data_IF_156460118948
#
_entry.id   IF_156460118948
#
_cell.length_a   1.000
_cell.length_b   1.000
_cell.length_c   1.000
_cell.angle_alpha   90.00
_cell.angle_beta   90.00
_cell.angle_gamma   90.00
#
_symmetry.space_group_name_H-M   'P 1'
#
loop_
_entity.id
_entity.type
_entity.pdbx_description
1 polymer ?
2 non-polymer ?
3 non-polymer ?
4 water ?
#
# COMPACT_ATOMS: atom_id res chain seq x y z
N UNK A 3 5.92 -12.51 -12.50
CA UNK A 3 4.73 -12.00 -11.83
C UNK A 3 3.72 -11.58 -12.89
N UNK A 4 2.45 -11.95 -12.70
CA UNK A 4 1.46 -11.74 -13.77
C UNK A 4 0.81 -10.38 -13.68
N UNK A 5 0.46 -9.86 -14.86
CA UNK A 5 -0.03 -8.48 -15.03
C UNK A 5 -1.56 -8.46 -14.99
N UNK A 6 -2.09 -8.77 -13.81
CA UNK A 6 -3.52 -8.78 -13.57
C UNK A 6 -3.86 -7.94 -12.35
N UNK A 7 -5.10 -7.46 -12.31
CA UNK A 7 -5.56 -6.68 -11.16
C UNK A 7 -5.37 -7.52 -9.90
N UNK A 8 -4.81 -6.90 -8.87
CA UNK A 8 -4.57 -7.58 -7.61
C UNK A 8 -5.67 -7.21 -6.62
N UNK A 9 -5.48 -7.61 -5.36
CA UNK A 9 -6.43 -7.32 -4.30
C UNK A 9 -5.70 -7.16 -2.99
N UNK A 10 -5.82 -5.99 -2.38
CA UNK A 10 -5.38 -5.76 -1.01
C UNK A 10 -6.58 -5.94 -0.10
N UNK A 11 -6.41 -6.79 0.92
CA UNK A 11 -7.52 -7.22 1.75
C UNK A 11 -6.95 -7.75 3.06
N UNK A 12 -7.80 -7.94 3.97
CA UNK A 12 -7.43 -8.35 5.31
C UNK A 12 -7.66 -9.85 5.50
N UNK A 13 -6.98 -10.50 6.46
CA UNK A 13 -7.27 -11.93 6.70
C UNK A 13 -8.55 -12.13 7.50
N UNK A 14 -8.99 -11.11 8.24
CA UNK A 14 -10.18 -11.27 9.12
C UNK A 14 -11.29 -10.26 8.80
N UNK A 15 -10.96 -9.13 8.15
CA UNK A 15 -11.98 -8.07 7.94
C UNK A 15 -13.13 -8.61 7.08
N UNK A 16 -12.82 -9.40 6.07
CA UNK A 16 -13.91 -10.01 5.23
C UNK A 16 -13.99 -11.49 5.57
N UNK A 17 -15.17 -11.96 5.94
CA UNK A 17 -15.35 -13.37 6.34
C UNK A 17 -14.91 -13.56 7.78
N UNK A 18 -15.02 -14.79 8.30
CA UNK A 18 -14.51 -15.05 9.67
C UNK A 18 -13.03 -15.48 9.60
N UNK A 19 -12.49 -15.73 8.39
CA UNK A 19 -11.13 -16.29 8.32
C UNK A 19 -10.55 -16.16 6.92
N UNK A 20 -9.34 -16.71 6.70
CA UNK A 20 -8.68 -16.56 5.38
C UNK A 20 -9.42 -17.45 4.38
N UNK A 21 -9.83 -18.64 4.84
CA UNK A 21 -10.54 -19.60 3.97
C UNK A 21 -11.84 -18.95 3.50
N UNK A 22 -12.51 -18.19 4.38
CA UNK A 22 -13.77 -17.51 4.00
C UNK A 22 -13.46 -16.54 2.87
N UNK A 23 -12.31 -15.85 2.95
CA UNK A 23 -11.92 -14.96 1.83
C UNK A 23 -11.74 -15.83 0.57
N UNK A 24 -11.12 -17.00 0.73
CA UNK A 24 -10.86 -17.87 -0.46
C UNK A 24 -12.18 -18.29 -1.09
N UNK A 25 -13.16 -18.61 -0.25
CA UNK A 25 -14.49 -19.03 -0.77
C UNK A 25 -15.04 -17.89 -1.63
N UNK A 26 -14.99 -16.66 -1.10
CA UNK A 26 -15.56 -15.50 -1.86
C UNK A 26 -14.69 -15.26 -3.09
N UNK A 27 -13.36 -15.30 -2.94
CA UNK A 27 -12.49 -14.98 -4.10
C UNK A 27 -12.70 -16.02 -5.21
N UNK A 28 -12.81 -17.30 -4.86
CA UNK A 28 -13.14 -18.30 -5.92
C UNK A 28 -14.52 -18.03 -6.49
N UNK A 29 -15.50 -17.72 -5.63
CA UNK A 29 -16.90 -17.53 -6.11
C UNK A 29 -16.95 -16.31 -7.04
N UNK A 30 -16.27 -15.23 -6.66
CA UNK A 30 -16.22 -14.02 -7.51
C UNK A 30 -14.79 -13.45 -7.44
N UNK A 31 -14.33 -12.79 -8.49
CA UNK A 31 -12.94 -12.22 -8.56
C UNK A 31 -11.99 -13.34 -8.97
N UNK A 32 -12.52 -14.53 -9.26
CA UNK A 32 -11.67 -15.65 -9.74
C UNK A 32 -11.06 -15.26 -11.08
N UNK A 33 -11.84 -14.61 -11.94
CA UNK A 33 -11.35 -14.21 -13.28
C UNK A 33 -10.92 -12.74 -13.26
N UNK A 34 -11.40 -11.98 -12.26
CA UNK A 34 -11.09 -10.56 -12.25
C UNK A 34 -9.70 -10.25 -11.69
N UNK A 35 -9.37 -10.81 -10.54
CA UNK A 35 -8.05 -10.62 -9.95
C UNK A 35 -7.14 -11.77 -10.35
N UNK A 36 -5.84 -11.58 -10.15
CA UNK A 36 -4.84 -12.60 -10.37
C UNK A 36 -3.73 -12.53 -9.34
N UNK A 37 -3.91 -11.66 -8.34
CA UNK A 37 -2.94 -11.46 -7.29
C UNK A 37 -3.65 -11.18 -5.99
N UNK A 38 -2.88 -11.17 -4.90
CA UNK A 38 -3.47 -10.99 -3.57
C UNK A 38 -2.41 -10.44 -2.63
N UNK A 39 -2.58 -9.19 -2.20
CA UNK A 39 -1.81 -8.63 -1.11
C UNK A 39 -2.67 -8.73 0.14
N UNK A 40 -2.29 -9.60 1.07
CA UNK A 40 -3.04 -9.79 2.30
C UNK A 40 -2.31 -9.05 3.42
N UNK A 41 -2.98 -8.07 4.02
CA UNK A 41 -2.45 -7.44 5.20
C UNK A 41 -2.14 -8.50 6.27
N UNK A 42 -1.15 -8.24 7.12
CA UNK A 42 -0.53 -9.33 7.90
C UNK A 42 -1.51 -10.14 8.72
N UNK A 43 -1.16 -11.42 8.90
CA UNK A 43 -1.89 -12.34 9.76
C UNK A 43 -1.21 -12.56 11.10
N UNK A 44 0.12 -12.62 11.10
CA UNK A 44 0.89 -13.07 12.25
C UNK A 44 0.60 -12.22 13.49
N UNK A 45 0.75 -12.80 14.69
CA UNK A 45 0.15 -12.18 15.89
C UNK A 45 0.81 -10.86 16.26
N UNK A 46 -0.02 -9.83 16.46
CA UNK A 46 0.46 -8.47 16.63
C UNK A 46 -0.24 -7.76 17.78
N UNK A 47 0.49 -6.91 18.49
CA UNK A 47 -0.15 -6.13 19.58
C UNK A 47 -0.66 -4.80 19.01
N UNK A 48 -0.08 -4.34 17.91
CA UNK A 48 -0.46 -3.00 17.40
C UNK A 48 -0.57 -2.92 15.87
N UNK A 49 -1.33 -1.94 15.37
CA UNK A 49 -1.41 -1.68 13.90
C UNK A 49 -1.86 -2.87 13.05
N UNK A 50 -2.84 -3.66 13.50
CA UNK A 50 -3.39 -4.69 12.61
C UNK A 50 -2.36 -5.65 12.02
N UNK A 51 -1.43 -6.13 12.84
CA UNK A 51 -0.37 -7.04 12.36
C UNK A 51 0.83 -6.29 11.82
N UNK A 52 0.81 -4.96 11.89
CA UNK A 52 2.00 -4.17 11.49
C UNK A 52 3.10 -4.34 12.56
N UNK A 53 2.75 -4.87 13.73
CA UNK A 53 3.78 -5.14 14.77
C UNK A 53 3.66 -6.59 15.24
N UNK A 54 4.05 -7.58 14.40
CA UNK A 54 4.03 -8.99 14.77
C UNK A 54 5.09 -9.42 15.79
N UNK A 55 4.77 -10.41 16.62
CA UNK A 55 5.81 -10.97 17.52
C UNK A 55 6.76 -11.77 16.64
N UNK A 56 6.26 -12.29 15.51
CA UNK A 56 7.11 -12.99 14.56
C UNK A 56 6.40 -13.04 13.22
N UNK A 57 7.16 -12.92 12.14
CA UNK A 57 6.63 -13.23 10.81
C UNK A 57 6.55 -14.72 10.56
N UNK A 58 7.18 -15.54 11.41
CA UNK A 58 7.31 -16.97 11.22
C UNK A 58 6.06 -17.74 11.61
N UNK A 59 4.94 -17.04 11.80
CA UNK A 59 3.70 -17.72 12.25
C UNK A 59 2.46 -17.05 11.64
N UNK A 60 1.31 -17.73 11.67
CA UNK A 60 0.04 -17.12 11.18
C UNK A 60 -0.94 -17.12 12.36
N UNK A 61 -1.61 -16.00 12.63
CA UNK A 61 -2.49 -15.97 13.83
C UNK A 61 -3.60 -17.01 13.62
N UNK A 62 -3.96 -17.79 14.66
CA UNK A 62 -4.96 -18.85 14.49
C UNK A 62 -6.35 -18.34 14.10
N UNK A 63 -6.79 -17.23 14.70
CA UNK A 63 -8.18 -16.77 14.46
C UNK A 63 -8.32 -16.42 12.97
N UNK A 64 -7.31 -15.76 12.41
CA UNK A 64 -7.35 -15.40 10.97
C UNK A 64 -7.39 -16.67 10.12
N UNK A 65 -6.61 -17.69 10.49
CA UNK A 65 -6.53 -18.87 9.61
C UNK A 65 -5.29 -19.71 9.88
N UNK A 66 -4.93 -20.56 8.91
CA UNK A 66 -3.75 -21.44 9.04
C UNK A 66 -2.84 -21.23 7.82
N UNK A 67 -1.57 -21.58 7.92
CA UNK A 67 -0.59 -21.29 6.84
C UNK A 67 -1.03 -21.98 5.55
N UNK A 68 -1.58 -23.18 5.67
CA UNK A 68 -1.99 -23.96 4.46
C UNK A 68 -3.05 -23.19 3.68
N UNK A 69 -3.98 -22.51 4.38
CA UNK A 69 -4.98 -21.69 3.66
C UNK A 69 -4.26 -20.58 2.88
N UNK A 70 -3.24 -19.97 3.49
CA UNK A 70 -2.43 -18.95 2.76
C UNK A 70 -1.77 -19.64 1.57
N UNK A 71 -1.30 -20.87 1.79
CA UNK A 71 -0.60 -21.62 0.71
C UNK A 71 -1.57 -21.86 -0.45
N UNK A 72 -2.84 -22.14 -0.13
CA UNK A 72 -3.84 -22.40 -1.19
C UNK A 72 -3.98 -21.14 -2.04
N UNK A 73 -3.99 -19.97 -1.42
CA UNK A 73 -4.04 -18.71 -2.18
C UNK A 73 -2.78 -18.61 -3.05
N UNK A 74 -1.63 -19.01 -2.48
CA UNK A 74 -0.34 -18.90 -3.22
C UNK A 74 -0.40 -19.80 -4.44
N UNK A 75 -0.98 -21.00 -4.29
CA UNK A 75 -1.05 -21.96 -5.40
C UNK A 75 -1.89 -21.39 -6.55
N UNK A 76 -3.01 -20.72 -6.23
CA UNK A 76 -3.93 -20.26 -7.29
C UNK A 76 -3.53 -18.87 -7.82
N UNK A 77 -3.29 -17.91 -6.91
CA UNK A 77 -3.03 -16.54 -7.35
C UNK A 77 -1.59 -16.15 -7.01
N UNK A 78 -1.26 -14.88 -7.26
CA UNK A 78 -0.04 -14.30 -6.70
C UNK A 78 -0.26 -13.90 -5.25
N UNK A 79 0.81 -13.91 -4.47
CA UNK A 79 0.72 -13.65 -3.04
C UNK A 79 1.68 -12.53 -2.67
N UNK A 80 1.14 -11.50 -2.02
CA UNK A 80 1.92 -10.39 -1.48
C UNK A 80 1.59 -10.22 -0.01
N UNK A 81 2.61 -10.08 0.83
CA UNK A 81 2.42 -9.87 2.27
C UNK A 81 3.52 -8.96 2.79
N UNK A 82 3.35 -8.53 4.03
CA UNK A 82 4.12 -7.42 4.58
C UNK A 82 5.34 -7.91 5.34
N UNK A 83 6.50 -7.36 4.99
CA UNK A 83 7.74 -7.56 5.70
C UNK A 83 8.00 -6.26 6.45
N UNK A 84 7.65 -6.22 7.74
CA UNK A 84 7.83 -5.00 8.52
C UNK A 84 9.31 -4.80 8.80
N UNK A 85 10.09 -4.49 7.76
CA UNK A 85 11.55 -4.42 7.85
C UNK A 85 12.05 -3.44 8.90
N UNK A 86 11.18 -2.57 9.42
CA UNK A 86 11.64 -1.49 10.29
C UNK A 86 11.60 -1.85 11.77
N UNK A 87 10.67 -2.69 12.20
CA UNK A 87 10.36 -2.84 13.61
C UNK A 87 9.76 -4.21 13.88
N UNK A 88 9.88 -4.65 15.14
CA UNK A 88 9.26 -5.88 15.61
C UNK A 88 8.64 -5.68 16.99
N UNK A 89 7.77 -6.62 17.38
CA UNK A 89 6.97 -6.46 18.58
C UNK A 89 7.83 -6.49 19.84
N UNK A 90 7.35 -5.83 20.90
CA UNK A 90 8.06 -5.88 22.20
C UNK A 90 7.72 -7.24 22.81
N UNK A 91 6.50 -7.72 22.54
CA UNK A 91 6.05 -9.05 23.00
C UNK A 91 6.92 -10.10 22.30
N UNK A 92 7.52 -9.71 21.16
CA UNK A 92 8.27 -10.68 20.34
C UNK A 92 9.39 -11.30 21.17
N UNK A 93 9.70 -12.59 20.99
CA UNK A 93 10.64 -13.29 21.87
C UNK A 93 12.04 -12.67 21.82
N UNK A 94 12.50 -12.26 20.65
CA UNK A 94 13.89 -11.74 20.60
C UNK A 94 13.94 -10.51 21.51
N UNK A 95 12.91 -9.65 21.45
CA UNK A 95 12.87 -8.51 22.40
C UNK A 95 12.76 -9.02 23.84
N UNK A 96 11.94 -10.05 24.04
CA UNK A 96 11.72 -10.58 25.40
C UNK A 96 13.04 -11.13 25.94
N UNK A 97 13.79 -11.81 25.08
CA UNK A 97 15.10 -12.38 25.50
C UNK A 97 16.01 -11.20 25.87
N UNK A 98 15.97 -10.14 25.09
CA UNK A 98 16.87 -9.00 25.36
C UNK A 98 16.54 -8.43 26.75
N UNK A 99 15.25 -8.30 27.04
CA UNK A 99 14.84 -7.76 28.37
C UNK A 99 15.31 -8.73 29.46
N UNK A 100 15.14 -10.03 29.22
CA UNK A 100 15.54 -11.03 30.24
C UNK A 100 17.04 -10.98 30.48
N UNK A 101 17.82 -10.86 29.40
CA UNK A 101 19.31 -10.84 29.52
C UNK A 101 19.75 -9.39 29.72
N UNK A 102 18.81 -8.46 29.66
CA UNK A 102 19.18 -7.03 29.74
C UNK A 102 20.15 -6.68 28.64
N UNK A 103 21.23 -6.00 28.99
CA UNK A 103 22.25 -5.59 27.99
C UNK A 103 22.89 -6.82 27.36
N UNK A 104 23.15 -7.87 28.14
CA UNK A 104 23.90 -9.02 27.58
C UNK A 104 22.96 -9.97 26.84
N UNK A 105 22.44 -9.54 25.68
CA UNK A 105 21.62 -10.44 24.83
C UNK A 105 22.06 -10.25 23.38
N UNK A 106 22.04 -11.32 22.58
CA UNK A 106 22.37 -11.18 21.13
C UNK A 106 21.32 -10.26 20.50
N UNK A 107 20.06 -10.42 20.90
CA UNK A 107 18.94 -9.62 20.34
C UNK A 107 19.14 -8.14 20.65
N UNK A 108 19.64 -7.81 21.85
CA UNK A 108 19.71 -6.39 22.25
C UNK A 108 20.60 -5.62 21.27
N UNK A 109 21.72 -6.20 20.85
CA UNK A 109 22.59 -5.53 19.84
C UNK A 109 21.76 -5.21 18.59
N UNK A 110 20.80 -6.08 18.25
CA UNK A 110 19.99 -5.87 17.02
C UNK A 110 19.02 -4.71 17.25
N UNK A 111 18.43 -4.61 18.45
CA UNK A 111 17.56 -3.45 18.77
C UNK A 111 18.42 -2.17 18.86
N UNK A 112 17.86 -1.03 18.46
CA UNK A 112 18.60 0.27 18.53
C UNK A 112 18.53 0.83 19.95
N UNK A 113 19.62 1.44 20.43
CA UNK A 113 19.63 2.03 21.80
C UNK A 113 19.96 3.52 21.67
N UNK A 114 19.21 4.39 22.35
CA UNK A 114 19.42 5.82 22.13
C UNK A 114 20.52 6.36 23.02
N UNK A 115 20.88 5.65 24.08
CA UNK A 115 22.00 6.04 24.93
C UNK A 115 23.32 5.94 24.20
N UNK A 116 23.35 5.31 23.04
CA UNK A 116 24.58 5.18 22.28
C UNK A 116 24.96 6.47 21.57
N UNK A 117 23.98 7.32 21.24
CA UNK A 117 24.23 8.52 20.45
C UNK A 117 24.81 9.68 21.24
N UNK A 118 25.08 9.50 22.53
CA UNK A 118 25.49 10.66 23.30
C UNK A 118 24.31 11.58 23.54
N UNK A 119 24.63 12.82 23.92
CA UNK A 119 23.62 13.81 24.27
C UNK A 119 23.23 14.56 23.00
N UNK A 120 21.99 14.37 22.55
CA UNK A 120 21.54 14.89 21.28
C UNK A 120 21.20 16.38 21.42
N UNK A 121 21.65 17.18 20.45
CA UNK A 121 21.39 18.61 20.45
C UNK A 121 19.90 18.89 20.30
N UNK A 122 19.45 20.07 20.74
CA UNK A 122 18.09 20.50 20.36
C UNK A 122 17.93 20.67 18.87
N UNK A 123 18.95 21.20 18.19
CA UNK A 123 18.91 21.30 16.73
C UNK A 123 18.84 19.90 16.11
N UNK A 124 19.72 19.01 16.56
CA UNK A 124 19.68 17.63 16.08
C UNK A 124 18.37 16.95 16.40
N UNK A 125 17.78 17.26 17.56
CA UNK A 125 16.48 16.67 17.92
C UNK A 125 15.38 17.13 16.99
N UNK A 126 15.24 18.44 16.80
CA UNK A 126 14.25 18.96 15.86
C UNK A 126 14.48 18.43 14.45
N UNK A 127 15.73 18.11 14.11
CA UNK A 127 16.04 17.60 12.78
C UNK A 127 15.31 16.29 12.45
N UNK A 128 14.80 15.58 13.44
CA UNK A 128 14.28 14.23 13.24
C UNK A 128 12.88 14.28 12.63
N UNK A 129 12.63 13.38 11.69
CA UNK A 129 11.34 13.23 11.03
C UNK A 129 10.36 12.53 11.98
N UNK A 130 9.20 13.15 12.23
CA UNK A 130 8.37 12.79 13.36
C UNK A 130 6.98 12.35 12.86
N UNK A 131 6.56 11.16 13.30
CA UNK A 131 5.19 10.69 13.08
C UNK A 131 4.22 11.40 14.02
N UNK A 132 4.54 11.39 15.30
CA UNK A 132 3.74 11.96 16.38
C UNK A 132 4.60 13.02 17.08
N UNK A 133 4.03 13.73 18.06
CA UNK A 133 4.73 14.82 18.73
C UNK A 133 5.22 14.45 20.14
N UNK A 134 5.57 13.18 20.36
CA UNK A 134 6.43 12.80 21.47
C UNK A 134 7.72 12.20 20.89
N UNK A 135 8.80 12.34 21.63
CA UNK A 135 10.10 11.91 21.12
C UNK A 135 10.09 10.42 20.81
N UNK A 136 10.74 9.98 19.74
CA UNK A 136 10.60 8.58 19.30
C UNK A 136 11.36 7.60 20.16
N UNK A 137 11.30 7.76 21.48
CA UNK A 137 12.11 6.96 22.39
C UNK A 137 11.22 6.15 23.32
N UNK A 138 11.87 5.26 24.08
CA UNK A 138 11.14 4.20 24.79
C UNK A 138 12.05 3.74 25.94
N UNK A 139 11.76 4.19 27.16
CA UNK A 139 12.52 3.76 28.33
C UNK A 139 12.02 2.39 28.75
N UNK A 140 12.88 1.39 28.64
CA UNK A 140 12.51 0.00 28.85
C UNK A 140 12.72 -0.38 30.31
N UNK A 141 11.77 -1.14 30.84
CA UNK A 141 11.87 -1.73 32.17
C UNK A 141 12.48 -3.12 32.02
N UNK A 142 13.76 -3.26 32.36
CA UNK A 142 14.44 -4.54 32.24
C UNK A 142 13.99 -5.49 33.35
N UNK A 143 14.25 -6.79 33.15
CA UNK A 143 14.13 -7.73 34.25
C UNK A 143 15.18 -7.45 35.31
N UNK A 144 16.38 -7.04 34.88
CA UNK A 144 17.50 -6.63 35.73
C UNK A 144 17.09 -5.57 36.75
N UNK A 145 15.93 -4.96 36.55
CA UNK A 145 15.53 -3.85 37.39
C UNK A 145 16.24 -2.57 37.04
N UNK A 146 16.63 -2.40 35.78
CA UNK A 146 17.41 -1.25 35.34
C UNK A 146 16.70 -0.57 34.17
N UNK A 147 17.03 0.70 33.96
CA UNK A 147 16.34 1.54 32.99
C UNK A 147 17.27 1.84 31.82
N UNK A 148 16.85 1.42 30.63
CA UNK A 148 17.56 1.71 29.40
C UNK A 148 16.58 2.29 28.38
N UNK A 149 17.11 2.75 27.25
CA UNK A 149 16.32 3.47 26.25
C UNK A 149 16.53 2.82 24.89
N UNK A 150 15.43 2.38 24.28
CA UNK A 150 15.43 1.95 22.88
C UNK A 150 14.59 2.96 22.10
N UNK A 151 14.87 3.03 20.79
CA UNK A 151 14.27 4.03 19.92
C UNK A 151 13.28 3.32 19.00
N UNK A 152 12.06 3.84 18.94
CA UNK A 152 11.01 3.25 18.13
C UNK A 152 10.20 4.35 17.46
N UNK A 153 9.82 4.14 16.20
CA UNK A 153 9.16 5.23 15.44
C UNK A 153 7.65 5.25 15.67
N UNK A 154 7.01 4.08 15.65
CA UNK A 154 5.53 4.02 15.74
C UNK A 154 5.09 3.70 17.17
N UNK A 155 4.18 2.73 17.32
CA UNK A 155 3.61 2.39 18.65
C UNK A 155 4.68 1.84 19.58
N UNK A 156 4.51 2.03 20.89
CA UNK A 156 5.53 1.60 21.88
C UNK A 156 5.72 0.08 21.76
N UNK A 157 4.61 -0.64 21.55
CA UNK A 157 4.71 -2.11 21.45
C UNK A 157 5.62 -2.44 20.26
N UNK A 158 5.49 -1.72 19.15
CA UNK A 158 6.45 -1.95 18.04
C UNK A 158 7.82 -1.45 18.50
N UNK A 159 8.89 -2.19 18.21
CA UNK A 159 10.26 -1.69 18.56
C UNK A 159 11.08 -1.62 17.27
N UNK A 160 11.70 -0.48 17.01
CA UNK A 160 12.58 -0.35 15.82
C UNK A 160 13.81 -1.24 16.00
N UNK A 161 14.26 -1.90 14.94
CA UNK A 161 15.52 -2.69 15.02
C UNK A 161 16.54 -1.96 14.15
N UNK A 162 17.69 -1.59 14.71
CA UNK A 162 18.60 -0.80 13.89
C UNK A 162 19.25 -1.68 12.83
N UNK A 163 19.88 -1.04 11.84
CA UNK A 163 20.52 -1.76 10.76
C UNK A 163 22.02 -1.52 10.75
N UNK A 164 22.62 -1.44 11.94
CA UNK A 164 24.06 -1.58 12.09
C UNK A 164 24.46 -2.95 12.63
N UNK A 165 23.56 -3.61 13.35
CA UNK A 165 23.76 -5.01 13.70
C UNK A 165 23.37 -5.87 12.52
N UNK A 166 24.25 -6.76 12.05
CA UNK A 166 23.83 -7.71 11.01
C UNK A 166 22.71 -8.63 11.46
N UNK A 167 22.45 -8.73 12.77
CA UNK A 167 21.32 -9.51 13.24
C UNK A 167 20.00 -8.99 12.70
N UNK A 168 19.92 -7.69 12.41
CA UNK A 168 18.77 -7.14 11.73
C UNK A 168 18.59 -7.79 10.35
N UNK A 169 19.64 -7.73 9.54
CA UNK A 169 19.60 -8.32 8.21
C UNK A 169 19.33 -9.81 8.27
N UNK A 170 19.77 -10.48 9.33
CA UNK A 170 19.63 -11.93 9.42
C UNK A 170 18.24 -12.34 9.89
N UNK A 171 17.67 -11.60 10.85
CA UNK A 171 16.26 -11.77 11.19
C UNK A 171 15.43 -11.56 9.94
N UNK A 172 15.73 -10.49 9.19
CA UNK A 172 15.08 -10.26 7.91
C UNK A 172 15.16 -11.51 7.06
N UNK A 173 16.38 -11.97 6.77
CA UNK A 173 16.60 -13.08 5.86
C UNK A 173 15.84 -14.33 6.29
N UNK A 174 15.73 -14.59 7.60
CA UNK A 174 14.96 -15.76 8.03
C UNK A 174 13.46 -15.55 7.80
N UNK A 175 12.97 -14.34 8.06
CA UNK A 175 11.60 -14.01 7.70
C UNK A 175 11.36 -14.25 6.21
N UNK A 176 12.21 -13.68 5.37
CA UNK A 176 12.08 -13.83 3.92
C UNK A 176 12.16 -15.29 3.51
N UNK A 177 13.04 -16.07 4.14
CA UNK A 177 13.12 -17.49 3.85
C UNK A 177 11.81 -18.20 4.10
N UNK A 178 11.29 -18.09 5.33
CA UNK A 178 10.01 -18.71 5.63
C UNK A 178 8.93 -18.27 4.65
N UNK A 179 8.79 -16.96 4.45
CA UNK A 179 7.67 -16.44 3.65
C UNK A 179 7.78 -16.88 2.19
N UNK A 180 8.95 -16.69 1.56
CA UNK A 180 9.13 -17.10 0.18
C UNK A 180 8.97 -18.60 0.01
N UNK A 181 9.33 -19.40 1.03
CA UNK A 181 9.03 -20.82 0.98
C UNK A 181 7.52 -21.04 0.97
N UNK A 182 6.79 -20.30 1.79
CA UNK A 182 5.34 -20.42 1.76
C UNK A 182 4.74 -19.93 0.44
N UNK A 183 5.56 -19.44 -0.49
CA UNK A 183 5.10 -19.13 -1.84
C UNK A 183 4.72 -17.69 -2.08
N UNK A 184 5.20 -16.75 -1.26
CA UNK A 184 4.81 -15.37 -1.44
C UNK A 184 5.51 -14.82 -2.69
N UNK A 185 4.71 -14.37 -3.65
CA UNK A 185 5.27 -13.83 -4.89
C UNK A 185 6.03 -12.54 -4.64
N UNK A 186 5.47 -11.68 -3.79
CA UNK A 186 5.94 -10.31 -3.62
C UNK A 186 5.80 -9.95 -2.15
N UNK A 187 6.73 -9.12 -1.67
CA UNK A 187 6.72 -8.69 -0.27
C UNK A 187 6.96 -7.19 -0.21
N UNK A 188 6.13 -6.49 0.55
CA UNK A 188 6.24 -5.04 0.66
C UNK A 188 7.04 -4.68 1.92
N UNK A 189 8.09 -3.89 1.72
CA UNK A 189 9.00 -3.51 2.81
C UNK A 189 8.37 -2.33 3.55
N UNK A 190 7.69 -2.63 4.67
CA UNK A 190 6.92 -1.62 5.36
C UNK A 190 7.81 -0.56 6.00
N UNK A 191 7.58 0.72 5.69
CA UNK A 191 8.34 1.83 6.33
C UNK A 191 9.86 1.62 6.29
N UNK A 192 10.43 1.40 5.09
CA UNK A 192 11.89 1.18 4.94
C UNK A 192 12.70 2.43 5.35
N UNK A 193 12.21 3.64 5.04
CA UNK A 193 12.99 4.88 5.27
C UNK A 193 13.31 5.12 6.74
N UNK A 194 12.39 4.80 7.63
CA UNK A 194 12.56 5.06 9.09
C UNK A 194 13.76 4.29 9.62
N UNK A 195 14.06 3.10 9.08
CA UNK A 195 15.11 2.25 9.68
C UNK A 195 16.47 2.92 9.71
N UNK A 196 16.89 3.64 8.67
CA UNK A 196 18.21 4.31 8.83
C UNK A 196 18.07 5.37 9.92
N UNK A 197 18.99 5.42 10.89
CA UNK A 197 18.96 6.51 11.91
C UNK A 197 20.34 7.15 12.07
N UNK A 198 20.45 8.48 11.98
CA UNK A 198 21.74 9.15 12.29
C UNK A 198 21.46 10.48 13.02
N UNK A 199 22.31 10.85 13.98
CA UNK A 199 22.17 12.19 14.64
C UNK A 199 22.59 13.26 13.63
N UNK A 200 21.97 14.45 13.67
CA UNK A 200 22.29 15.48 12.67
C UNK A 200 21.67 15.12 11.35
N UNK A 201 20.73 14.18 11.37
CA UNK A 201 20.09 13.68 10.13
C UNK A 201 18.59 13.58 10.35
N UNK A 202 17.81 13.59 9.27
CA UNK A 202 16.34 13.42 9.37
C UNK A 202 16.08 12.03 9.97
N UNK A 203 16.88 11.04 9.57
CA UNK A 203 16.71 9.63 10.05
C UNK A 203 15.60 9.00 9.19
N UNK A 204 15.14 9.71 8.17
CA UNK A 204 14.16 9.11 7.23
C UNK A 204 14.76 9.10 5.82
N UNK A 205 14.79 7.95 5.16
CA UNK A 205 15.25 7.88 3.74
C UNK A 205 16.65 8.47 3.60
N UNK A 206 17.57 8.22 4.53
CA UNK A 206 18.91 8.88 4.43
C UNK A 206 19.68 8.30 3.25
N UNK A 207 20.26 9.16 2.40
CA UNK A 207 21.11 8.70 1.27
C UNK A 207 22.46 8.21 1.77
N UNK A 208 23.15 7.27 1.08
CA UNK A 208 22.51 6.26 0.24
C UNK A 208 22.36 4.95 1.02
N UNK A 209 22.49 5.03 2.34
CA UNK A 209 22.44 3.80 3.18
C UNK A 209 21.07 3.15 3.03
N UNK A 210 20.01 3.97 2.98
CA UNK A 210 18.65 3.36 2.93
C UNK A 210 18.54 2.52 1.66
N UNK A 211 19.08 3.03 0.55
CA UNK A 211 19.08 2.26 -0.72
C UNK A 211 19.90 0.98 -0.54
N UNK A 212 21.04 1.10 0.14
CA UNK A 212 21.92 -0.09 0.32
C UNK A 212 21.18 -1.14 1.13
N UNK A 213 20.47 -0.72 2.18
CA UNK A 213 19.71 -1.69 3.03
C UNK A 213 18.64 -2.32 2.15
N UNK A 214 17.98 -1.51 1.32
CA UNK A 214 16.88 -2.03 0.47
C UNK A 214 17.45 -3.06 -0.51
N UNK A 215 18.62 -2.77 -1.07
CA UNK A 215 19.20 -3.69 -2.09
C UNK A 215 19.49 -5.04 -1.43
N UNK A 216 20.03 -5.03 -0.22
CA UNK A 216 20.41 -6.32 0.42
C UNK A 216 19.14 -7.16 0.64
N UNK A 217 18.08 -6.51 1.12
CA UNK A 217 16.79 -7.24 1.34
C UNK A 217 16.29 -7.74 -0.01
N UNK A 218 16.39 -6.89 -1.03
CA UNK A 218 15.87 -7.29 -2.36
C UNK A 218 16.67 -8.49 -2.88
N UNK A 219 17.99 -8.48 -2.68
CA UNK A 219 18.81 -9.57 -3.24
C UNK A 219 18.40 -10.88 -2.59
N UNK A 220 18.17 -10.85 -1.27
CA UNK A 220 17.80 -12.10 -0.55
C UNK A 220 16.44 -12.56 -1.11
N UNK A 221 15.53 -11.61 -1.32
CA UNK A 221 14.20 -11.94 -1.87
C UNK A 221 14.32 -12.51 -3.28
N UNK A 222 15.20 -11.92 -4.11
CA UNK A 222 15.36 -12.38 -5.51
C UNK A 222 15.87 -13.82 -5.54
N UNK A 223 16.83 -14.15 -4.67
CA UNK A 223 17.30 -15.57 -4.57
C UNK A 223 16.09 -16.35 -4.09
N UNK A 224 15.34 -15.77 -3.17
CA UNK A 224 14.09 -16.39 -2.65
C UNK A 224 13.10 -16.53 -3.80
N UNK A 225 13.08 -15.57 -4.74
CA UNK A 225 12.04 -15.58 -5.80
C UNK A 225 10.83 -14.76 -5.41
N UNK A 226 10.92 -14.01 -4.31
CA UNK A 226 9.81 -13.12 -3.92
C UNK A 226 10.16 -11.67 -4.30
N UNK A 227 9.27 -10.99 -5.03
CA UNK A 227 9.50 -9.58 -5.48
C UNK A 227 9.42 -8.61 -4.30
N UNK A 228 10.07 -7.46 -4.40
CA UNK A 228 10.10 -6.47 -3.29
C UNK A 228 9.29 -5.22 -3.64
N UNK A 229 8.43 -4.77 -2.73
CA UNK A 229 7.60 -3.56 -2.98
C UNK A 229 7.76 -2.63 -1.77
N UNK A 230 8.91 -1.94 -1.62
CA UNK A 230 9.15 -1.09 -0.47
C UNK A 230 8.14 0.06 -0.50
N UNK A 231 7.60 0.45 0.66
CA UNK A 231 6.56 1.50 0.65
C UNK A 231 7.10 2.75 1.32
N UNK A 232 6.98 3.90 0.67
CA UNK A 232 7.44 5.19 1.29
C UNK A 232 6.43 6.29 0.99
N UNK A 233 6.12 7.13 1.98
CA UNK A 233 5.20 8.28 1.77
C UNK A 233 6.03 9.56 1.76
N UNK A 234 6.59 9.92 0.61
CA UNK A 234 7.52 11.07 0.47
C UNK A 234 7.49 11.50 -0.99
N UNK A 235 8.22 12.56 -1.36
CA UNK A 235 8.08 13.08 -2.74
C UNK A 235 8.39 11.96 -3.74
N UNK A 236 7.60 11.86 -4.81
CA UNK A 236 7.70 10.76 -5.81
C UNK A 236 9.16 10.44 -6.17
N UNK A 237 10.08 11.39 -6.05
CA UNK A 237 11.46 11.13 -6.51
C UNK A 237 11.98 9.85 -5.82
N UNK A 238 11.63 9.66 -4.55
CA UNK A 238 12.06 8.44 -3.83
C UNK A 238 11.47 7.21 -4.53
N UNK A 239 10.21 7.30 -4.98
CA UNK A 239 9.56 6.19 -5.69
C UNK A 239 10.33 5.91 -6.99
N UNK A 240 10.78 6.96 -7.68
CA UNK A 240 11.56 6.79 -8.93
C UNK A 240 12.86 6.05 -8.61
N UNK A 241 13.48 6.38 -7.48
CA UNK A 241 14.74 5.73 -7.08
C UNK A 241 14.48 4.24 -6.87
N UNK A 242 13.32 3.90 -6.30
CA UNK A 242 12.97 2.47 -6.06
C UNK A 242 12.89 1.78 -7.42
N UNK A 243 12.35 2.47 -8.44
CA UNK A 243 12.25 1.88 -9.80
C UNK A 243 13.65 1.60 -10.34
N UNK A 244 14.60 2.51 -10.12
CA UNK A 244 16.02 2.28 -10.53
C UNK A 244 16.55 1.06 -9.78
N UNK A 245 16.20 0.93 -8.50
CA UNK A 245 16.61 -0.24 -7.66
C UNK A 245 16.04 -1.51 -8.29
N UNK A 246 14.84 -1.44 -8.87
CA UNK A 246 14.11 -2.61 -9.44
C UNK A 246 13.13 -3.14 -8.41
N UNK A 247 13.17 -2.61 -7.18
CA UNK A 247 12.09 -2.93 -6.22
C UNK A 247 10.87 -2.19 -6.78
N UNK A 248 9.66 -2.73 -6.64
CA UNK A 248 8.51 -2.05 -7.29
C UNK A 248 8.13 -0.74 -6.59
N UNK A 249 7.93 0.38 -7.34
CA UNK A 249 7.42 1.64 -6.76
C UNK A 249 5.91 1.61 -6.49
N UNK A 250 5.41 2.43 -5.57
CA UNK A 250 3.95 2.54 -5.32
C UNK A 250 3.38 3.73 -6.11
N UNK A 251 2.10 3.68 -6.48
CA UNK A 251 1.49 4.79 -7.19
C UNK A 251 0.68 5.66 -6.25
N UNK A 252 1.34 6.20 -5.22
CA UNK A 252 0.63 6.99 -4.22
C UNK A 252 0.16 8.33 -4.75
N UNK A 253 0.73 8.80 -5.87
CA UNK A 253 0.38 10.13 -6.36
C UNK A 253 -0.94 10.14 -7.11
N UNK A 254 -1.33 9.01 -7.68
CA UNK A 254 -2.47 8.96 -8.60
C UNK A 254 -3.81 9.13 -7.88
N UNK A 255 -4.01 8.62 -6.66
CA UNK A 255 -5.31 8.81 -5.99
C UNK A 255 -5.67 10.29 -5.83
N UNK A 256 -4.84 11.13 -5.19
CA UNK A 256 -5.23 12.55 -5.10
C UNK A 256 -5.15 13.27 -6.43
N UNK A 257 -4.23 12.87 -7.31
CA UNK A 257 -4.19 13.41 -8.67
C UNK A 257 -5.53 13.17 -9.37
N UNK A 258 -6.05 11.94 -9.30
CA UNK A 258 -7.33 11.65 -9.94
C UNK A 258 -8.50 12.32 -9.21
N UNK A 259 -8.44 12.40 -7.88
CA UNK A 259 -9.49 13.11 -7.16
C UNK A 259 -9.60 14.55 -7.65
N UNK A 260 -8.46 15.24 -7.77
CA UNK A 260 -8.48 16.58 -8.33
C UNK A 260 -9.00 16.58 -9.76
N UNK A 261 -8.44 15.70 -10.60
CA UNK A 261 -8.77 15.71 -12.02
C UNK A 261 -10.26 15.50 -12.25
N UNK A 262 -10.89 14.66 -11.43
CA UNK A 262 -12.33 14.43 -11.54
C UNK A 262 -13.12 15.58 -10.93
N UNK A 263 -12.60 16.17 -9.86
CA UNK A 263 -13.26 17.30 -9.23
C UNK A 263 -13.39 18.48 -10.19
N UNK A 264 -12.28 18.84 -10.82
CA UNK A 264 -12.20 20.04 -11.65
C UNK A 264 -12.35 19.75 -13.13
N UNK A 265 -12.51 18.49 -13.52
CA UNK A 265 -12.56 18.10 -14.92
C UNK A 265 -11.34 18.63 -15.68
N UNK A 266 -10.17 18.23 -15.19
CA UNK A 266 -8.89 18.76 -15.67
C UNK A 266 -7.94 17.58 -15.85
N UNK A 267 -7.43 17.41 -17.06
CA UNK A 267 -6.63 16.25 -17.43
C UNK A 267 -5.14 16.54 -17.56
N UNK A 268 -4.73 17.80 -17.39
CA UNK A 268 -3.38 18.20 -17.80
C UNK A 268 -2.30 17.55 -16.93
N UNK A 269 -2.43 17.71 -15.61
CA UNK A 269 -1.40 17.19 -14.70
C UNK A 269 -1.38 15.66 -14.72
N UNK A 270 -2.56 15.04 -14.76
CA UNK A 270 -2.64 13.60 -14.93
C UNK A 270 -1.84 13.15 -16.15
N UNK A 271 -1.95 13.88 -17.25
CA UNK A 271 -1.29 13.46 -18.49
C UNK A 271 0.21 13.68 -18.46
N UNK A 272 0.68 14.79 -17.89
CA UNK A 272 2.11 14.96 -17.69
C UNK A 272 2.67 13.80 -16.87
N UNK A 273 2.05 13.55 -15.71
CA UNK A 273 2.43 12.42 -14.88
C UNK A 273 2.47 11.12 -15.69
N UNK A 274 1.48 10.90 -16.55
CA UNK A 274 1.47 9.68 -17.37
C UNK A 274 2.67 9.63 -18.29
N UNK A 275 3.00 10.76 -18.93
CA UNK A 275 4.21 10.80 -19.77
C UNK A 275 5.43 10.33 -18.99
N UNK A 276 5.54 10.74 -17.72
CA UNK A 276 6.80 10.56 -17.00
C UNK A 276 6.73 9.61 -15.81
N UNK A 277 5.64 8.86 -15.64
CA UNK A 277 5.46 8.08 -14.40
C UNK A 277 6.55 7.02 -14.26
N UNK A 278 6.88 6.63 -13.02
CA UNK A 278 7.93 5.63 -12.81
C UNK A 278 7.49 4.25 -13.31
N UNK A 279 8.46 3.41 -13.66
CA UNK A 279 8.07 2.11 -14.19
C UNK A 279 8.11 1.10 -13.06
N UNK A 280 7.63 -0.09 -13.36
CA UNK A 280 7.45 -1.18 -12.39
C UNK A 280 6.54 -0.77 -11.25
N UNK A 281 5.70 0.25 -11.46
CA UNK A 281 4.83 0.74 -10.41
C UNK A 281 3.69 -0.23 -10.16
N UNK A 282 3.25 -0.33 -8.91
CA UNK A 282 1.98 -0.98 -8.58
C UNK A 282 1.05 0.14 -8.16
N UNK A 283 -0.12 0.20 -8.79
CA UNK A 283 -0.90 1.42 -8.84
C UNK A 283 -2.19 1.24 -8.04
N UNK A 284 -2.37 2.08 -7.03
CA UNK A 284 -3.52 2.01 -6.14
C UNK A 284 -4.45 3.18 -6.42
N UNK A 285 -5.67 3.06 -5.92
CA UNK A 285 -6.54 4.20 -5.66
C UNK A 285 -6.87 4.20 -4.18
N UNK A 286 -7.82 3.36 -3.82
CA UNK A 286 -8.27 3.17 -2.46
C UNK A 286 -7.36 2.18 -1.75
N UNK A 287 -6.92 2.52 -0.54
CA UNK A 287 -5.89 1.78 0.18
C UNK A 287 -6.32 1.56 1.62
N UNK A 288 -5.51 0.79 2.36
CA UNK A 288 -5.82 0.52 3.76
C UNK A 288 -5.37 1.64 4.68
N UNK A 289 -4.56 2.57 4.20
CA UNK A 289 -4.24 3.78 4.92
C UNK A 289 -5.00 4.93 4.30
N UNK A 290 -4.67 6.16 4.70
CA UNK A 290 -5.27 7.33 4.11
C UNK A 290 -4.58 7.74 2.83
N UNK A 291 -4.73 9.02 2.49
CA UNK A 291 -3.98 9.64 1.40
C UNK A 291 -3.03 10.64 2.06
N UNK A 292 -1.79 10.21 2.30
CA UNK A 292 -0.78 11.12 2.84
C UNK A 292 -0.42 12.10 1.72
N UNK A 293 -0.85 13.36 1.88
CA UNK A 293 -0.77 14.38 0.84
C UNK A 293 0.61 14.54 0.20
N UNK A 294 1.73 14.54 0.96
CA UNK A 294 3.04 14.76 0.33
C UNK A 294 3.37 13.85 -0.85
N UNK A 295 2.56 12.82 -1.11
CA UNK A 295 2.79 11.96 -2.26
C UNK A 295 2.39 12.61 -3.59
N UNK A 296 1.58 13.67 -3.54
CA UNK A 296 1.12 14.35 -4.75
C UNK A 296 1.84 15.67 -4.99
N UNK A 297 2.64 16.13 -4.05
CA UNK A 297 3.30 17.42 -4.19
C UNK A 297 4.33 17.38 -5.32
N UNK A 298 4.38 18.47 -6.09
CA UNK A 298 5.17 18.50 -7.29
C UNK A 298 4.40 17.97 -8.48
N UNK A 299 3.71 16.85 -8.27
CA UNK A 299 2.84 16.29 -9.30
C UNK A 299 1.63 17.20 -9.49
N UNK A 300 1.05 17.68 -8.39
CA UNK A 300 -0.06 18.61 -8.40
C UNK A 300 0.41 19.91 -7.75
N UNK A 301 0.15 21.07 -8.37
CA UNK A 301 0.57 22.33 -7.75
C UNK A 301 -0.11 22.56 -6.41
N UNK A 302 0.55 23.38 -5.57
CA UNK A 302 -0.04 23.70 -4.27
C UNK A 302 -1.36 24.42 -4.43
N UNK A 303 -1.50 25.22 -5.49
CA UNK A 303 -2.80 25.85 -5.76
C UNK A 303 -3.87 24.79 -5.96
N UNK A 304 -3.56 23.74 -6.73
CA UNK A 304 -4.53 22.70 -7.02
C UNK A 304 -4.73 21.75 -5.85
N UNK A 305 -3.67 21.46 -5.08
CA UNK A 305 -3.84 20.69 -3.86
C UNK A 305 -4.75 21.44 -2.89
N UNK A 306 -4.64 22.76 -2.85
CA UNK A 306 -5.52 23.57 -2.01
C UNK A 306 -6.94 23.57 -2.54
N UNK A 307 -7.11 23.65 -3.86
CA UNK A 307 -8.44 23.51 -4.46
C UNK A 307 -9.07 22.18 -4.04
N UNK A 308 -8.31 21.10 -4.14
CA UNK A 308 -8.83 19.78 -3.79
C UNK A 308 -9.19 19.71 -2.30
N UNK A 309 -8.29 20.19 -1.45
CA UNK A 309 -8.50 20.08 0.00
C UNK A 309 -9.71 20.91 0.42
N UNK A 310 -9.85 22.10 -0.16
CA UNK A 310 -11.01 22.94 0.16
C UNK A 310 -12.30 22.31 -0.35
N UNK A 311 -12.33 21.92 -1.63
CA UNK A 311 -13.52 21.33 -2.22
C UNK A 311 -13.78 19.94 -1.64
N UNK A 312 -12.90 19.47 -0.76
CA UNK A 312 -13.21 18.29 0.03
C UNK A 312 -14.12 18.64 1.18
N UNK A 313 -13.79 19.69 1.93
CA UNK A 313 -14.43 20.00 3.21
C UNK A 313 -15.92 20.22 3.03
N UNK A 314 -16.72 19.23 3.45
CA UNK A 314 -18.17 19.27 3.26
C UNK A 314 -18.90 19.12 4.59
N UNK A 323 -19.28 10.17 5.39
CA UNK A 323 -19.95 10.81 4.27
C UNK A 323 -18.95 11.47 3.34
N UNK A 324 -17.80 11.87 3.91
CA UNK A 324 -16.69 12.47 3.19
C UNK A 324 -15.53 12.58 4.16
N UNK A 325 -14.37 12.98 3.64
CA UNK A 325 -13.10 12.78 4.32
C UNK A 325 -13.03 13.50 5.67
N UNK A 326 -12.21 12.93 6.56
CA UNK A 326 -11.75 13.61 7.77
C UNK A 326 -10.23 13.61 7.72
N UNK A 327 -9.63 14.78 7.95
CA UNK A 327 -8.15 14.91 7.79
C UNK A 327 -7.47 15.23 9.12
N UNK A 328 -6.41 14.50 9.45
CA UNK A 328 -5.63 14.80 10.70
C UNK A 328 -4.22 15.19 10.26
N UNK A 329 -3.73 16.33 10.74
CA UNK A 329 -2.39 16.83 10.31
C UNK A 329 -1.51 17.10 11.53
N UNK A 330 -0.29 16.54 11.58
CA UNK A 330 0.58 16.90 12.73
C UNK A 330 1.59 18.00 12.39
N UNK A 331 2.32 17.86 11.27
CA UNK A 331 3.37 18.85 10.89
C UNK A 331 2.87 19.77 9.77
N UNK A 332 1.62 19.62 9.34
CA UNK A 332 1.13 20.36 8.17
C UNK A 332 -0.28 20.88 8.37
N UNK A 333 -0.70 21.87 7.57
CA UNK A 333 -2.12 22.27 7.73
C UNK A 333 -2.94 21.03 7.39
N UNK A 334 -2.57 20.27 6.34
CA UNK A 334 -3.21 18.94 6.12
C UNK A 334 -2.09 17.91 5.97
N UNK A 335 -2.08 16.85 6.79
CA UNK A 335 -1.07 15.78 6.58
C UNK A 335 -1.70 14.60 5.84
N UNK A 336 -2.88 14.19 6.29
CA UNK A 336 -3.55 13.00 5.69
C UNK A 336 -5.07 13.23 5.70
N UNK A 337 -5.80 12.57 4.81
CA UNK A 337 -7.28 12.67 4.80
C UNK A 337 -7.83 11.24 4.77
N UNK A 338 -8.75 10.88 5.67
CA UNK A 338 -9.18 9.46 5.63
C UNK A 338 -10.62 9.41 5.16
N UNK A 339 -10.87 8.73 4.03
CA UNK A 339 -12.24 8.54 3.54
C UNK A 339 -12.24 7.32 2.62
N UNK A 340 -13.39 6.67 2.42
CA UNK A 340 -13.41 5.62 1.38
C UNK A 340 -13.34 6.34 0.03
N UNK A 341 -12.73 5.72 -0.99
CA UNK A 341 -12.57 6.44 -2.27
C UNK A 341 -13.97 6.75 -2.82
N UNK A 342 -14.90 5.81 -2.66
CA UNK A 342 -16.30 6.08 -3.08
C UNK A 342 -16.79 7.38 -2.43
N UNK A 343 -16.63 7.53 -1.10
CA UNK A 343 -17.11 8.79 -0.53
C UNK A 343 -16.21 9.96 -0.87
N UNK A 344 -14.96 9.71 -1.24
CA UNK A 344 -14.12 10.78 -1.77
C UNK A 344 -14.74 11.38 -3.03
N UNK A 345 -15.29 10.53 -3.89
CA UNK A 345 -15.97 10.97 -5.10
C UNK A 345 -17.47 11.19 -4.89
N UNK A 346 -17.91 11.36 -3.64
CA UNK A 346 -19.30 11.67 -3.32
C UNK A 346 -20.26 10.60 -3.86
N UNK A 347 -19.79 9.35 -3.86
CA UNK A 347 -20.58 8.18 -4.23
C UNK A 347 -21.06 8.19 -5.68
N UNK A 348 -20.65 9.20 -6.45
CA UNK A 348 -20.85 9.19 -7.90
C UNK A 348 -20.17 7.96 -8.51
N UNK A 349 -20.96 7.04 -9.05
CA UNK A 349 -20.38 5.79 -9.51
C UNK A 349 -19.77 5.88 -10.90
N UNK A 350 -20.27 6.78 -11.75
CA UNK A 350 -19.62 7.03 -13.04
C UNK A 350 -18.22 7.57 -12.84
N UNK A 351 -18.06 8.52 -11.92
CA UNK A 351 -16.73 9.06 -11.61
C UNK A 351 -15.82 7.97 -11.05
N UNK A 352 -16.36 7.11 -10.19
CA UNK A 352 -15.55 6.04 -9.61
C UNK A 352 -15.13 5.02 -10.67
N UNK A 353 -16.03 4.72 -11.60
CA UNK A 353 -15.70 3.80 -12.68
C UNK A 353 -14.61 4.40 -13.57
N UNK A 354 -14.74 5.69 -13.90
CA UNK A 354 -13.69 6.36 -14.67
C UNK A 354 -12.36 6.34 -13.92
N UNK A 355 -12.40 6.54 -12.61
CA UNK A 355 -11.17 6.51 -11.81
C UNK A 355 -10.51 5.14 -11.88
N UNK A 356 -11.30 4.08 -11.70
CA UNK A 356 -10.75 2.73 -11.75
C UNK A 356 -10.22 2.40 -13.14
N UNK A 357 -10.92 2.84 -14.19
CA UNK A 357 -10.45 2.59 -15.55
C UNK A 357 -9.13 3.28 -15.81
N UNK A 358 -9.03 4.56 -15.42
CA UNK A 358 -7.78 5.30 -15.59
C UNK A 358 -6.65 4.62 -14.81
N UNK A 359 -6.94 4.15 -13.60
CA UNK A 359 -5.95 3.39 -12.84
C UNK A 359 -5.48 2.16 -13.62
N UNK A 360 -6.43 1.46 -14.23
CA UNK A 360 -6.08 0.19 -14.87
C UNK A 360 -5.28 0.40 -16.15
N UNK A 361 -5.57 1.47 -16.89
CA UNK A 361 -4.73 1.78 -18.04
C UNK A 361 -3.40 2.42 -17.66
N UNK A 362 -3.19 2.74 -16.40
CA UNK A 362 -1.91 3.29 -15.98
C UNK A 362 -0.86 2.19 -16.01
N UNK A 363 0.31 2.45 -16.62
CA UNK A 363 1.39 1.45 -16.58
C UNK A 363 1.66 0.97 -15.16
N UNK A 364 1.79 -0.34 -15.02
CA UNK A 364 1.97 -0.97 -13.73
C UNK A 364 0.85 -1.95 -13.42
N UNK A 365 0.93 -2.51 -12.22
CA UNK A 365 0.06 -3.60 -11.80
C UNK A 365 -1.04 -3.00 -10.92
N UNK A 366 -2.29 -2.92 -11.41
CA UNK A 366 -3.35 -2.28 -10.61
C UNK A 366 -3.72 -3.12 -9.41
N UNK A 367 -4.11 -2.43 -8.33
CA UNK A 367 -4.38 -3.08 -7.05
C UNK A 367 -5.64 -2.46 -6.46
N UNK A 368 -6.73 -3.22 -6.46
CA UNK A 368 -8.01 -2.78 -5.92
C UNK A 368 -8.11 -3.21 -4.46
N UNK A 369 -8.67 -2.33 -3.64
CA UNK A 369 -8.87 -2.57 -2.21
C UNK A 369 -10.28 -3.10 -1.97
N UNK A 370 -10.44 -3.83 -0.86
CA UNK A 370 -11.69 -4.56 -0.68
C UNK A 370 -12.88 -3.63 -0.48
N UNK A 371 -12.77 -2.66 0.43
CA UNK A 371 -13.84 -1.67 0.57
C UNK A 371 -14.07 -0.92 -0.75
N UNK A 372 -13.03 -0.77 -1.56
CA UNK A 372 -13.24 -0.20 -2.88
C UNK A 372 -13.96 -1.16 -3.82
N UNK A 373 -13.63 -2.45 -3.74
CA UNK A 373 -14.25 -3.42 -4.63
C UNK A 373 -15.74 -3.56 -4.36
N UNK A 374 -16.15 -3.53 -3.09
CA UNK A 374 -17.57 -3.56 -2.78
C UNK A 374 -18.21 -2.16 -2.79
N UNK A 375 -17.52 -1.16 -3.34
CA UNK A 375 -18.01 0.23 -3.38
C UNK A 375 -18.53 0.65 -2.02
N UNK A 376 -17.75 0.31 -1.00
CA UNK A 376 -18.21 0.48 0.36
C UNK A 376 -18.19 1.94 0.78
N UNK A 377 -19.23 2.37 1.48
CA UNK A 377 -19.21 3.75 2.04
C UNK A 377 -18.56 3.67 3.43
N UNK A 378 -17.85 4.73 3.86
CA UNK A 378 -17.11 4.68 5.15
C UNK A 378 -18.08 4.53 6.32
N UNK A 379 -17.72 3.75 7.34
CA UNK A 379 -18.60 3.69 8.54
C UNK A 379 -17.90 4.40 9.71
N UNK A 380 -18.51 5.46 10.23
CA UNK A 380 -17.96 6.20 11.40
C UNK A 380 -17.97 5.33 12.66
N UNK A 381 -19.02 4.54 12.85
CA UNK A 381 -19.19 3.79 14.14
C UNK A 381 -18.05 2.81 14.39
N UNK A 382 -17.59 2.06 13.38
CA UNK A 382 -16.45 1.17 13.68
C UNK A 382 -15.27 2.04 14.09
N UNK A 383 -15.08 3.15 13.38
CA UNK A 383 -13.94 4.05 13.68
C UNK A 383 -14.12 4.60 15.09
N UNK A 384 -15.35 4.98 15.46
CA UNK A 384 -15.50 5.61 16.79
C UNK A 384 -15.14 4.62 17.89
N UNK A 385 -15.58 3.37 17.78
CA UNK A 385 -15.29 2.43 18.88
C UNK A 385 -13.78 2.22 18.97
N UNK A 386 -13.14 2.04 17.82
CA UNK A 386 -11.66 1.87 17.78
C UNK A 386 -10.96 3.15 18.23
N UNK A 387 -11.50 4.31 17.83
CA UNK A 387 -10.78 5.57 18.10
C UNK A 387 -9.72 5.77 17.05
N UNK A 388 -9.71 4.90 16.02
CA UNK A 388 -8.71 5.00 14.93
C UNK A 388 -9.34 5.67 13.72
N UNK A 389 -8.62 6.60 13.10
CA UNK A 389 -9.13 7.31 11.92
C UNK A 389 -9.30 6.35 10.75
N UNK A 390 -8.20 5.74 10.31
CA UNK A 390 -8.14 4.87 9.13
C UNK A 390 -9.22 3.78 9.15
N UNK A 391 -9.83 3.56 10.31
CA UNK A 391 -10.84 2.52 10.44
C UNK A 391 -12.12 2.86 9.69
N UNK A 392 -12.33 4.10 9.25
CA UNK A 392 -13.47 4.34 8.37
C UNK A 392 -13.27 3.67 7.04
N UNK A 393 -12.04 3.27 6.71
CA UNK A 393 -11.75 2.57 5.47
C UNK A 393 -11.51 1.07 5.70
N UNK A 394 -11.85 0.54 6.87
CA UNK A 394 -11.52 -0.83 7.23
C UNK A 394 -12.70 -1.52 7.89
N UNK A 395 -13.90 -1.35 7.33
CA UNK A 395 -15.10 -1.96 7.89
C UNK A 395 -15.11 -3.46 7.59
N UNK A 396 -15.69 -4.22 8.53
CA UNK A 396 -15.80 -5.67 8.44
C UNK A 396 -16.99 -6.08 7.58
N UNK A 397 -16.77 -7.03 6.67
CA UNK A 397 -17.82 -7.55 5.81
C UNK A 397 -18.20 -8.97 6.23
N UNK A 398 -19.50 -9.24 6.28
CA UNK A 398 -20.01 -10.60 6.32
C UNK A 398 -20.33 -11.08 4.90
N UNK A 399 -20.34 -12.40 4.71
CA UNK A 399 -20.39 -12.93 3.35
C UNK A 399 -21.72 -12.65 2.65
N UNK A 400 -22.81 -12.54 3.41
CA UNK A 400 -24.08 -12.17 2.77
C UNK A 400 -24.13 -10.69 2.45
N UNK A 401 -23.57 -9.85 3.35
CA UNK A 401 -23.27 -8.48 2.99
C UNK A 401 -22.48 -8.42 1.70
N UNK A 402 -21.46 -9.25 1.59
CA UNK A 402 -20.71 -9.41 0.34
C UNK A 402 -21.68 -9.65 -0.83
N UNK A 403 -22.37 -10.81 -0.82
CA UNK A 403 -23.29 -11.14 -1.91
C UNK A 403 -24.16 -9.96 -2.35
N UNK A 404 -24.92 -9.37 -1.41
CA UNK A 404 -25.82 -8.28 -1.81
C UNK A 404 -25.05 -7.06 -2.30
N UNK A 405 -23.81 -6.87 -1.84
CA UNK A 405 -23.02 -5.72 -2.34
C UNK A 405 -22.46 -5.98 -3.75
N UNK A 406 -21.99 -7.20 -4.05
CA UNK A 406 -21.67 -7.48 -5.46
C UNK A 406 -22.95 -7.46 -6.32
N UNK A 407 -24.14 -7.52 -5.70
CA UNK A 407 -25.34 -7.29 -6.50
C UNK A 407 -25.61 -5.80 -6.77
N UNK A 408 -24.61 -4.92 -6.63
CA UNK A 408 -24.84 -3.52 -6.97
C UNK A 408 -24.36 -3.24 -8.40
N UNK A 409 -25.04 -2.35 -9.14
CA UNK A 409 -24.63 -2.10 -10.53
C UNK A 409 -23.21 -1.56 -10.65
N UNK A 410 -22.80 -0.69 -9.72
CA UNK A 410 -21.46 -0.13 -9.79
C UNK A 410 -20.41 -1.21 -9.56
N UNK A 411 -20.64 -2.10 -8.59
CA UNK A 411 -19.68 -3.17 -8.32
C UNK A 411 -19.58 -4.13 -9.49
N UNK A 412 -20.70 -4.39 -10.17
CA UNK A 412 -20.67 -5.31 -11.30
C UNK A 412 -19.98 -4.67 -12.50
N UNK A 413 -20.20 -3.36 -12.73
CA UNK A 413 -19.42 -2.64 -13.73
C UNK A 413 -17.93 -2.71 -13.41
N UNK A 414 -17.58 -2.46 -12.15
CA UNK A 414 -16.19 -2.57 -11.74
C UNK A 414 -15.63 -3.95 -12.04
N UNK A 415 -16.37 -4.99 -11.71
CA UNK A 415 -15.91 -6.36 -11.94
C UNK A 415 -15.69 -6.64 -13.43
N UNK A 416 -16.63 -6.22 -14.27
CA UNK A 416 -16.43 -6.31 -15.72
C UNK A 416 -15.13 -5.63 -16.12
N UNK A 417 -14.86 -4.46 -15.54
CA UNK A 417 -13.62 -3.72 -15.85
C UNK A 417 -12.38 -4.49 -15.40
N UNK A 418 -12.41 -4.95 -14.16
CA UNK A 418 -11.21 -5.64 -13.59
C UNK A 418 -10.91 -6.85 -14.47
N UNK A 419 -11.94 -7.63 -14.81
CA UNK A 419 -11.71 -8.87 -15.58
C UNK A 419 -11.10 -8.50 -16.93
N UNK A 420 -11.62 -7.45 -17.58
CA UNK A 420 -11.11 -7.14 -18.93
C UNK A 420 -9.63 -6.78 -18.85
N UNK A 421 -9.25 -5.97 -17.85
CA UNK A 421 -7.84 -5.52 -17.82
C UNK A 421 -6.91 -6.71 -17.63
N UNK A 422 -7.24 -7.62 -16.71
CA UNK A 422 -6.39 -8.82 -16.53
C UNK A 422 -6.43 -9.71 -17.77
N UNK A 423 -7.62 -9.92 -18.33
CA UNK A 423 -7.79 -10.79 -19.53
C UNK A 423 -7.13 -10.23 -20.80
N UNK A 424 -7.22 -8.92 -21.03
CA UNK A 424 -6.76 -8.39 -22.35
C UNK A 424 -5.26 -8.55 -22.62
N UNK A 425 -4.88 -8.99 -23.83
CA UNK A 425 -3.48 -9.10 -24.27
C UNK A 425 -2.69 -7.79 -24.42
N UNK A 426 -3.32 -6.70 -24.84
CA UNK A 426 -2.60 -5.46 -25.22
C UNK A 426 -1.78 -4.90 -24.05
N UNK A 427 -2.27 -5.00 -22.82
CA UNK A 427 -1.51 -4.35 -21.72
C UNK A 427 -0.11 -4.98 -21.66
N UNK A 428 0.00 -6.29 -21.87
CA UNK A 428 1.33 -6.96 -21.90
C UNK A 428 2.27 -6.32 -22.94
N UNK A 429 1.79 -5.38 -23.76
CA UNK A 429 2.61 -4.70 -24.75
C UNK A 429 3.13 -3.38 -24.26
N UNK A 430 3.12 -2.38 -25.15
CA UNK A 430 3.61 -1.06 -24.78
C UNK A 430 2.46 -0.09 -24.56
N UNK A 431 2.71 0.88 -23.68
CA UNK A 431 1.75 1.94 -23.40
C UNK A 431 2.03 3.10 -24.35
N UNK A 432 0.97 3.63 -24.97
CA UNK A 432 1.08 4.88 -25.71
C UNK A 432 -0.06 5.78 -25.28
N UNK A 433 0.28 6.88 -24.63
CA UNK A 433 -0.68 7.89 -24.25
C UNK A 433 -0.96 8.80 -25.45
N UNK A 434 -2.23 9.13 -25.66
CA UNK A 434 -2.65 9.86 -26.84
C UNK A 434 -2.90 11.32 -26.49
N UNK A 435 -2.92 12.15 -27.53
CA UNK A 435 -3.28 13.54 -27.38
C UNK A 435 -4.75 13.64 -26.96
N UNK A 436 -5.04 14.65 -26.12
CA UNK A 436 -6.41 14.94 -25.73
C UNK A 436 -6.47 16.37 -25.22
N UNK A 437 -7.69 16.87 -25.05
CA UNK A 437 -7.86 18.21 -24.50
C UNK A 437 -7.68 18.19 -22.98
N UNK A 438 -7.68 19.38 -22.40
CA UNK A 438 -7.40 19.53 -20.97
C UNK A 438 -8.57 19.11 -20.08
N UNK A 439 -9.62 18.52 -20.64
CA UNK A 439 -10.76 18.07 -19.84
C UNK A 439 -11.13 16.62 -20.10
N UNK A 440 -10.25 15.87 -20.78
CA UNK A 440 -10.49 14.46 -21.07
C UNK A 440 -9.14 13.81 -21.30
N UNK A 441 -9.12 12.47 -21.25
CA UNK A 441 -7.85 11.75 -21.31
C UNK A 441 -8.00 10.50 -22.17
N UNK A 442 -6.92 10.17 -22.89
CA UNK A 442 -6.88 9.08 -23.85
C UNK A 442 -5.62 8.25 -23.62
N UNK A 443 -5.79 7.01 -23.18
CA UNK A 443 -4.68 6.11 -22.87
C UNK A 443 -4.82 4.83 -23.67
N UNK A 444 -3.78 4.43 -24.39
CA UNK A 444 -3.88 3.27 -25.26
C UNK A 444 -2.81 2.24 -24.92
N UNK A 445 -3.17 0.98 -25.13
CA UNK A 445 -2.24 -0.14 -25.02
C UNK A 445 -2.23 -0.92 -26.33
N UNK A 446 -1.04 -1.36 -26.75
CA UNK A 446 -0.94 -2.07 -28.04
C UNK A 446 0.04 -3.25 -27.91
N UNK A 447 -0.48 -4.46 -27.74
CA UNK A 447 0.45 -5.62 -27.76
C UNK A 447 0.21 -6.38 -29.06
N UNK A 448 1.21 -6.44 -29.93
CA UNK A 448 1.08 -7.21 -31.19
C UNK A 448 -0.15 -6.75 -31.94
N UNK A 449 -0.95 -7.70 -32.43
CA UNK A 449 -2.25 -7.36 -33.07
C UNK A 449 -3.19 -6.72 -32.04
N UNK A 450 -3.18 -7.23 -30.80
CA UNK A 450 -4.16 -6.77 -29.78
C UNK A 450 -3.98 -5.28 -29.46
N UNK A 451 -5.10 -4.58 -29.27
CA UNK A 451 -5.03 -3.15 -28.93
C UNK A 451 -6.29 -2.74 -28.17
N UNK A 452 -6.14 -1.92 -27.14
CA UNK A 452 -7.26 -1.39 -26.37
C UNK A 452 -6.99 0.07 -26.04
N UNK A 453 -8.07 0.79 -25.77
CA UNK A 453 -8.01 2.25 -25.76
C UNK A 453 -9.09 2.78 -24.81
N UNK A 454 -8.64 3.39 -23.72
CA UNK A 454 -9.52 4.08 -22.78
C UNK A 454 -9.62 5.54 -23.16
N UNK A 455 -10.85 6.04 -23.23
CA UNK A 455 -11.10 7.46 -23.39
C UNK A 455 -12.11 7.88 -22.33
N UNK A 456 -11.71 8.80 -21.46
CA UNK A 456 -12.58 9.30 -20.39
C UNK A 456 -12.84 10.78 -20.65
N UNK A 457 -14.12 11.13 -20.68
CA UNK A 457 -14.54 12.53 -20.57
C UNK A 457 -14.72 12.83 -19.09
N UNK A 458 -13.88 13.74 -18.58
CA UNK A 458 -13.82 14.09 -17.17
C UNK A 458 -14.91 15.07 -16.75
N UNK A 459 -15.38 15.91 -17.66
CA UNK A 459 -16.47 16.81 -17.32
C UNK A 459 -17.83 16.17 -17.50
N UNK A 460 -17.89 14.95 -18.04
CA UNK A 460 -19.12 14.17 -18.09
C UNK A 460 -18.97 12.77 -17.53
N UNK A 461 -17.76 12.35 -17.17
CA UNK A 461 -17.53 11.06 -16.51
C UNK A 461 -17.94 9.89 -17.39
N UNK A 462 -17.58 9.94 -18.67
CA UNK A 462 -17.96 8.88 -19.59
C UNK A 462 -16.72 8.12 -20.05
N UNK A 463 -16.77 6.79 -19.91
CA UNK A 463 -15.60 5.92 -20.01
C UNK A 463 -15.85 4.92 -21.13
N UNK A 464 -15.24 5.20 -22.29
CA UNK A 464 -15.45 4.45 -23.53
C UNK A 464 -14.14 3.77 -23.90
N UNK A 465 -14.15 2.45 -24.00
CA UNK A 465 -12.96 1.67 -24.33
C UNK A 465 -13.20 0.97 -25.66
N UNK A 466 -12.27 1.18 -26.59
CA UNK A 466 -12.34 0.51 -27.92
C UNK A 466 -11.27 -0.57 -27.93
N UNK A 467 -11.64 -1.80 -28.29
CA UNK A 467 -10.68 -2.93 -28.22
C UNK A 467 -10.75 -3.77 -29.49
N UNK A 468 -9.68 -4.49 -29.79
CA UNK A 468 -9.71 -5.41 -30.95
C UNK A 468 -9.74 -6.84 -30.41
N UNK A 469 -10.71 -7.65 -30.84
CA UNK A 469 -10.85 -9.00 -30.25
C UNK A 469 -10.50 -10.03 -31.33
N UNK A 470 -9.63 -10.98 -31.00
CA UNK A 470 -9.16 -11.94 -32.04
C UNK A 470 -10.36 -12.75 -32.56
N UNK A 471 -11.26 -13.17 -31.67
CA UNK A 471 -12.34 -14.05 -32.17
C UNK A 471 -13.18 -13.27 -33.20
N UNK A 472 -13.54 -12.01 -32.89
CA UNK A 472 -14.22 -11.18 -33.91
C UNK A 472 -13.28 -10.90 -35.07
N UNK A 473 -12.01 -10.61 -34.76
CA UNK A 473 -11.05 -10.24 -35.80
C UNK A 473 -11.24 -8.78 -36.17
N UNK A 474 -12.10 -8.04 -35.46
CA UNK A 474 -12.41 -6.63 -35.82
C UNK A 474 -12.49 -5.75 -34.57
N UNK A 475 -12.22 -4.45 -34.72
CA UNK A 475 -12.28 -3.50 -33.57
C UNK A 475 -13.71 -3.38 -33.04
N UNK A 476 -13.86 -3.30 -31.72
CA UNK A 476 -15.21 -3.19 -31.10
C UNK A 476 -15.19 -2.07 -30.05
N UNK A 477 -16.35 -1.45 -29.81
CA UNK A 477 -16.40 -0.30 -28.86
C UNK A 477 -17.42 -0.56 -27.75
N UNK A 478 -16.99 -0.49 -26.49
CA UNK A 478 -17.89 -0.68 -25.36
C UNK A 478 -17.71 0.47 -24.38
N UNK A 479 -18.72 0.63 -23.52
CA UNK A 479 -18.78 1.70 -22.52
C UNK A 479 -18.69 1.04 -21.15
N UNK A 480 -17.51 1.07 -20.54
CA UNK A 480 -17.36 0.37 -19.26
C UNK A 480 -17.88 1.22 -18.12
X LIG B 1 2.42 0.12 7.02
X LIG B 1 1.32 0.87 7.76
X LIG B 1 1.52 0.71 9.26
X LIG B 1 2.92 1.14 9.65
X LIG B 1 3.14 1.00 11.15
X LIG B 1 3.78 0.55 7.52
X LIG B 1 2.30 0.36 5.61
X LIG B 1 0.04 0.37 7.38
X LIG B 1 0.55 1.51 9.96
X LIG B 1 3.87 0.34 8.93
X LIG B 1 3.68 -0.29 11.47
X LIG C 1 11.88 -6.03 -11.42
#
# INVERSE_FOLDING_TARGET
>A
MLLKNAVQLICYPDRIGNNLKDLYTVVDTHLSEAIGGLHILPFFPSNADGGFSPLTHKEVDPKFGTWDDIEAFTAKYDLCVDLTVNHISDESPEFKDFIANGFDSEYADLFVHVDKFGEISPDDLALIHIRKEKEPFREVTLADGTKTRVWCTFTEQQIDLNYESPLAYQLMESYIGFLTSKGVNLLRLDAFGYTTKRIGTSCFLVEPEVYQILDWINQVALKHGAECLPEVHDHISYQYAISRRNMHPYGFALPPLLLYSLLDANSTYLKNWLRMCPRNMVTVLDTHDGICIPDVEGVLPDEKIKVLIDNIDARSADPIMRRSAANIHSVGAIYQLTCTFYDALMQNDDAYIAARAIQFFTPGIPQVYYVGLLAGCNDHELMEQTGELRDINRHYYTLEEVEQDIQKPVVQRLLSLMKFRSNYPAFDGHFELNYSNNSSVAMAWRHGDYYCHLFVDLNFKTVKVTYTDVETGETRHLEC
>B hetero
1 BGC C2 C3 C4 C5 C6 C1 O2 O3 O4 O5 O6
>C hetero
1 LI LI
#
